data_IF_579628282223
#
_entry.id   IF_579628282223
#
_cell.length_a   1.000
_cell.length_b   1.000
_cell.length_c   1.000
_cell.angle_alpha   90.00
_cell.angle_beta   90.00
_cell.angle_gamma   90.00
#
_symmetry.space_group_name_H-M   'P 1'
#
loop_
_entity.id
_entity.type
_entity.pdbx_description
1 polymer ?
#
# COMPACT_ATOMS: atom_id res chain seq x y z
N UNK A 1 -7.00 34.68 -2.46
CA UNK A 1 -6.04 33.89 -2.52
C UNK A 1 -6.63 32.73 -2.50
N UNK A 2 -6.43 31.76 -3.57
CA UNK A 2 -7.44 30.59 -3.52
C UNK A 2 -5.96 29.45 -2.16
N UNK A 3 -6.47 29.02 -1.53
CA UNK A 3 -5.83 28.19 -0.35
C UNK A 3 -5.68 26.90 -1.36
N UNK A 4 -3.92 26.47 -1.50
CA UNK A 4 -3.63 25.31 -2.39
C UNK A 4 -4.28 24.32 -1.31
N UNK A 5 -5.16 22.83 -2.47
CA UNK A 5 -6.00 21.86 -1.45
C UNK A 5 -4.89 21.30 -0.34
N UNK A 6 -3.50 21.13 -0.78
CA UNK A 6 -2.63 20.98 0.61
C UNK A 6 -2.71 21.65 1.53
N UNK A 7 -2.53 23.01 1.72
CA UNK A 7 -2.86 23.79 2.66
C UNK A 7 -4.04 23.58 3.48
N UNK A 8 -5.22 23.37 2.36
CA UNK A 8 -6.50 23.32 3.76
C UNK A 8 -6.38 22.05 4.14
N UNK A 9 -5.80 20.90 4.00
CA UNK A 9 -5.61 19.71 3.89
C UNK A 9 -4.64 19.56 5.81
N UNK A 10 -3.55 19.80 5.48
CA UNK A 10 -2.98 20.40 6.71
C UNK A 10 -3.28 20.82 7.72
N UNK A 11 -4.24 21.99 7.18
CA UNK A 11 -4.60 23.15 8.47
C UNK A 11 -5.94 22.43 8.93
N UNK A 12 -6.30 20.99 8.45
CA UNK A 12 -7.14 20.14 9.04
C UNK A 12 -6.69 19.22 9.96
N UNK A 13 -5.57 18.97 9.93
CA UNK A 13 -4.40 18.08 10.76
C UNK A 13 -4.30 18.47 12.53
N UNK A 14 -4.64 17.65 13.35
CA UNK A 14 -4.24 17.99 14.48
C UNK A 14 -3.03 16.86 14.99
N UNK A 15 -2.13 17.63 16.03
CA UNK A 15 -1.08 16.33 16.40
C UNK A 15 -1.81 15.65 17.25
N UNK A 16 -1.94 14.40 17.51
CA UNK A 16 -1.89 13.14 18.57
C UNK A 16 -1.40 13.46 19.52
N UNK A 17 -1.29 12.39 20.75
CA UNK A 17 -0.71 12.80 21.67
C UNK A 17 0.44 12.01 21.37
N UNK A 18 1.79 12.59 21.88
CA UNK A 18 3.35 11.36 21.66
C UNK A 18 3.11 10.17 22.34
N UNK A 19 3.39 9.01 20.95
CA UNK A 19 4.08 8.29 21.59
C UNK A 19 5.44 7.80 21.62
N UNK A 20 6.35 7.51 22.77
CA UNK A 20 7.11 7.33 22.71
C UNK A 20 7.82 5.57 23.11
N UNK A 21 8.94 5.45 22.62
CA UNK A 21 9.44 3.95 22.99
C UNK A 21 11.42 4.11 22.96
N UNK A 22 11.88 4.63 23.73
CA UNK A 22 13.41 4.80 24.40
C UNK A 22 13.60 5.99 23.73
N UNK A 23 14.41 5.96 22.72
CA UNK A 23 14.58 7.39 21.75
C UNK A 23 13.99 7.54 20.62
N UNK A 24 12.62 7.08 20.27
CA UNK A 24 11.78 7.44 19.49
C UNK A 24 10.53 7.81 19.80
N UNK A 25 10.08 8.86 19.19
CA UNK A 25 8.72 9.47 19.34
C UNK A 25 8.10 9.65 17.95
N UNK A 26 6.71 9.21 17.99
CA UNK A 26 6.30 9.29 17.13
C UNK A 26 5.03 10.43 17.10
N UNK A 27 4.66 11.62 16.45
CA UNK A 27 3.47 12.63 16.47
C UNK A 27 2.67 12.53 15.27
N UNK A 28 1.40 11.58 16.33
CA UNK A 28 0.23 11.32 15.36
C UNK A 28 -0.10 12.14 14.85
N UNK A 29 -0.37 12.11 12.64
CA UNK A 29 -1.14 13.28 12.38
C UNK A 29 -2.59 12.92 12.19
N UNK A 30 -3.49 13.80 12.82
CA UNK A 30 -4.83 13.13 13.13
C UNK A 30 -5.67 14.12 12.16
N UNK A 31 -7.00 13.95 11.45
CA UNK A 31 -8.12 14.53 11.08
C UNK A 31 -9.25 13.58 11.63
N UNK A 32 -10.45 14.36 11.54
CA UNK A 32 -11.67 14.63 11.77
C UNK A 32 -12.17 13.47 11.01
N UNK A 33 -11.61 14.01 9.85
CA UNK A 33 -12.36 13.31 8.27
C UNK A 33 -12.09 12.10 8.38
N UNK A 34 -13.04 10.79 8.39
CA UNK A 34 -13.21 9.30 8.40
C UNK A 34 -13.33 9.27 6.81
N UNK A 35 -11.84 9.16 5.97
CA UNK A 35 -11.75 9.25 4.72
C UNK A 35 -11.13 7.77 4.82
N UNK A 36 -11.67 6.74 4.30
CA UNK A 36 -10.69 5.45 4.22
C UNK A 36 -9.87 5.53 2.66
N UNK A 37 -8.94 5.44 2.49
CA UNK A 37 -7.73 5.80 1.42
C UNK A 37 -8.73 5.11 0.45
N UNK A 38 -9.35 5.37 -0.60
CA UNK A 38 -10.04 5.00 -2.33
C UNK A 38 -8.99 3.86 -2.65
N UNK A 39 -8.18 3.00 -1.69
CA UNK A 39 -7.27 1.93 -2.12
C UNK A 39 -7.14 0.69 -1.20
N UNK A 40 -7.05 -0.90 -1.57
CA UNK A 40 -6.37 -1.57 -0.76
C UNK A 40 -5.37 -1.66 -0.51
N UNK A 41 -4.33 -1.78 1.21
CA UNK A 41 -2.98 -2.75 0.37
C UNK A 41 -3.18 -3.66 0.34
N UNK A 42 -1.91 -4.09 0.18
CA UNK A 42 -1.41 -5.38 0.05
C UNK A 42 -1.98 -6.83 1.15
N UNK A 43 -1.62 -6.19 1.90
CA UNK A 43 -1.89 -7.64 3.22
C UNK A 43 -3.65 -7.64 3.10
N UNK A 44 -3.99 -6.55 2.99
CA UNK A 44 -5.84 -6.40 3.21
C UNK A 44 -5.92 -7.35 1.94
N UNK A 45 -5.53 -7.38 0.89
CA UNK A 45 -6.23 -7.50 -0.47
C UNK A 45 -5.79 -9.09 -0.54
N UNK A 46 -4.40 -9.55 -0.04
CA UNK A 46 -4.05 -11.02 0.00
C UNK A 46 -4.63 -11.70 0.88
N UNK A 47 -5.31 -11.07 2.20
CA UNK A 47 -5.88 -11.83 3.25
C UNK A 47 -6.99 -12.24 2.87
N UNK A 48 -7.80 -11.33 2.46
CA UNK A 48 -9.24 -11.34 1.80
C UNK A 48 -9.24 -11.68 0.31
N UNK A 49 -8.42 -12.73 -0.21
CA UNK A 49 -8.53 -13.25 -1.71
C UNK A 49 -9.06 -12.35 -2.94
N UNK A 50 -8.26 -10.72 -2.56
CA UNK A 50 -9.07 -10.41 -3.60
C UNK A 50 -7.72 -9.73 -4.68
N UNK A 51 -6.77 -10.03 -4.01
CA UNK A 51 -5.76 -9.82 -5.21
C UNK A 51 -5.12 -11.75 -5.16
N UNK A 52 -4.47 -11.75 -6.32
CA UNK A 52 -3.71 -12.92 -7.05
C UNK A 52 -1.91 -12.55 -7.47
N UNK A 53 -1.14 -13.38 -6.65
CA UNK A 53 0.24 -13.47 -7.45
C UNK A 53 0.12 -14.81 -8.02
N UNK A 54 0.79 -14.56 -9.30
CA UNK A 54 1.38 -16.36 -10.25
C UNK A 54 2.43 -15.55 -10.68
N UNK A 55 3.80 -16.77 -10.23
CA UNK A 55 4.85 -16.84 -10.65
C UNK A 55 4.62 -17.26 -12.12
N UNK A 56 5.32 -16.25 -13.39
CA UNK A 56 5.72 -16.83 -14.83
C UNK A 56 6.97 -17.04 -15.28
N UNK A 57 6.99 -18.28 -15.16
CA UNK A 57 8.52 -19.03 -15.30
C UNK A 57 8.59 -19.55 -17.04
N UNK A 58 9.22 -19.10 -17.95
CA UNK A 58 10.03 -19.54 -19.13
C UNK A 58 11.19 -20.29 -18.95
N UNK A 59 11.70 -21.37 -19.04
CA UNK A 59 12.65 -22.39 -18.64
C UNK A 59 14.11 -21.06 -18.79
N UNK A 60 14.24 -21.43 -17.46
CA UNK A 60 16.20 -20.66 -17.38
C UNK A 60 15.93 -19.69 -17.13
N UNK A 61 15.32 -18.27 -17.11
CA UNK A 61 15.28 -17.14 -16.48
C UNK A 61 14.41 -16.84 -15.24
N UNK A 62 15.26 -15.39 -14.70
CA UNK A 62 15.04 -15.09 -13.64
C UNK A 62 13.55 -15.43 -13.10
N UNK A 63 12.54 -15.79 -12.48
CA UNK A 63 11.01 -15.84 -11.94
C UNK A 63 10.67 -14.31 -12.12
N UNK A 64 9.45 -14.22 -12.81
CA UNK A 64 8.74 -13.16 -12.72
C UNK A 64 7.25 -13.22 -11.94
N UNK A 65 6.76 -12.17 -11.50
CA UNK A 65 5.84 -12.35 -10.61
C UNK A 65 4.63 -11.33 -11.48
N UNK A 66 3.74 -11.92 -11.78
CA UNK A 66 2.41 -11.37 -12.04
C UNK A 66 1.53 -11.05 -10.74
N UNK A 67 0.97 -10.18 -10.41
CA UNK A 67 -0.19 -9.42 -9.80
C UNK A 67 -1.62 -9.45 -10.54
N UNK A 68 -1.78 -10.01 -9.91
CA UNK A 68 -3.81 -9.70 -10.50
C UNK A 68 -4.60 -8.89 -9.35
N UNK A 69 -4.84 -7.73 -9.61
CA UNK A 69 -5.76 -6.88 -8.71
C UNK A 69 -7.44 -7.76 -9.18
N UNK A 70 -8.30 -8.62 -8.29
CA UNK A 70 -9.93 -9.04 -8.49
C UNK A 70 -10.77 -8.20 -8.33
N UNK A 71 -10.50 -7.10 -7.69
CA UNK A 71 -11.57 -6.12 -7.12
C UNK A 71 -11.75 -4.52 -8.40
N UNK A 72 -12.34 -3.90 -8.15
CA UNK A 72 -12.77 -2.62 -8.65
C UNK A 72 -12.18 -1.75 -8.02
N UNK A 73 -11.84 -1.77 -6.69
CA UNK A 73 -10.60 -0.79 -6.22
C UNK A 73 -9.04 -1.20 -6.62
N UNK A 74 -8.75 0.79 -6.49
CA UNK A 74 -7.09 0.30 -6.93
C UNK A 74 -6.13 -0.64 -5.05
N UNK A 75 -5.25 -1.27 -5.27
CA UNK A 75 -4.44 -1.80 -4.42
C UNK A 75 -3.27 -1.53 -4.58
N UNK A 76 -2.61 -0.84 -3.24
CA UNK A 76 -1.47 0.04 -3.03
C UNK A 76 -0.48 -1.34 -2.36
N UNK A 77 0.48 -1.22 -3.29
CA UNK A 77 1.67 -2.19 -3.10
C UNK A 77 2.80 -1.02 -2.92
N UNK A 78 2.96 -1.39 -1.37
CA UNK A 78 4.37 -0.35 -0.99
C UNK A 78 5.38 -1.02 -1.19
N UNK A 79 6.46 -0.10 -1.76
CA UNK A 79 7.85 -0.69 -1.35
C UNK A 79 8.74 -1.02 0.16
N UNK A 80 9.40 -2.50 0.08
CA UNK A 80 9.89 -2.96 1.05
C UNK A 80 8.75 -3.74 1.55
N UNK A 81 7.65 -4.11 1.03
CA UNK A 81 6.49 -5.22 1.45
C UNK A 81 6.78 -6.43 0.95
N UNK A 82 6.72 -7.60 2.10
CA UNK A 82 7.43 -9.32 1.25
C UNK A 82 5.99 -9.96 0.34
N UNK A 83 6.55 -10.35 -0.25
CA UNK A 83 5.40 -11.17 -1.37
C UNK A 83 5.54 -12.63 -1.03
N UNK A 84 4.93 -13.40 -0.03
CA UNK A 84 5.17 -14.48 0.59
C UNK A 84 4.12 -15.06 0.28
N UNK A 85 4.28 -16.21 -0.40
CA UNK A 85 3.48 -17.92 -1.05
C UNK A 85 4.06 -17.78 -2.59
N UNK A 86 4.72 -17.09 -3.39
CA UNK A 86 5.55 -17.67 -4.75
C UNK A 86 6.72 -19.02 -4.34
N UNK A 87 6.99 -19.22 -5.19
CA UNK A 87 8.46 -20.24 -5.18
C UNK A 87 9.53 -19.94 -4.30
N UNK A 88 9.74 -18.39 -4.58
CA UNK A 88 10.78 -17.27 -3.77
C UNK A 88 10.14 -16.42 -3.42
N UNK A 89 10.14 -15.95 -1.72
CA UNK A 89 9.66 -14.67 -1.08
C UNK A 89 11.04 -13.59 -1.62
N UNK A 90 9.95 -12.51 -1.93
CA UNK A 90 10.71 -11.46 -2.76
C UNK A 90 9.99 -9.98 -2.19
N UNK A 91 10.79 -9.57 -1.76
CA UNK A 91 10.66 -7.67 -1.49
C UNK A 91 10.41 -7.14 -2.53
N UNK A 92 9.24 -6.10 -2.67
CA UNK A 92 8.75 -5.09 -3.53
C UNK A 92 10.15 -4.27 -3.50
N UNK A 93 10.64 -3.45 -4.81
CA UNK A 93 11.34 -2.68 -4.64
C UNK A 93 11.14 -1.32 -5.49
N UNK A 94 9.85 -1.51 -5.49
CA UNK A 94 8.69 0.31 -6.04
C UNK A 94 7.53 -0.05 -5.39
N UNK A 95 7.11 0.94 -5.26
CA UNK A 95 5.69 1.37 -4.89
C UNK A 95 4.69 1.57 -6.16
N UNK A 96 3.60 0.65 -6.31
CA UNK A 96 2.73 0.10 -7.49
C UNK A 96 1.41 0.93 -6.57
N UNK A 97 0.86 1.74 -7.83
CA UNK A 97 -0.64 1.55 -7.51
C UNK A 97 -1.58 0.86 -8.55
N UNK A 98 -2.28 -0.82 -8.34
CA UNK A 98 -3.09 -1.24 -9.29
C UNK A 98 -4.01 -1.11 -9.47
N UNK A 99 -4.75 -0.27 -10.13
CA UNK A 99 -6.39 -0.55 -10.71
C UNK A 99 -6.81 -1.50 -10.58
N UNK A 100 -7.99 -1.56 -10.32
CA UNK A 100 -9.18 -2.18 -10.14
C UNK A 100 -9.07 -3.02 -11.37
N UNK A 101 -9.29 -4.37 -11.47
CA UNK A 101 -9.42 -5.43 -12.87
C UNK A 101 -8.03 -5.12 -13.73
N UNK A 102 -7.12 -4.99 -13.01
CA UNK A 102 -5.63 -5.26 -13.90
C UNK A 102 -4.86 -5.80 -13.67
N UNK A 103 -4.10 -6.29 -14.18
CA UNK A 103 -2.96 -7.73 -14.26
C UNK A 103 -1.59 -6.82 -14.69
#
# INVERSE_FOLDING_TARGET
>A
MQNNLIEQQLGQLNLGDVQWIHNLSVYPLLTDEDSMPGYLTLDQALNDKQARITEISEGGHVPELAFENLTDQPILLLDGEELVGAKQNRVLNVTLLVLGGSK
#
